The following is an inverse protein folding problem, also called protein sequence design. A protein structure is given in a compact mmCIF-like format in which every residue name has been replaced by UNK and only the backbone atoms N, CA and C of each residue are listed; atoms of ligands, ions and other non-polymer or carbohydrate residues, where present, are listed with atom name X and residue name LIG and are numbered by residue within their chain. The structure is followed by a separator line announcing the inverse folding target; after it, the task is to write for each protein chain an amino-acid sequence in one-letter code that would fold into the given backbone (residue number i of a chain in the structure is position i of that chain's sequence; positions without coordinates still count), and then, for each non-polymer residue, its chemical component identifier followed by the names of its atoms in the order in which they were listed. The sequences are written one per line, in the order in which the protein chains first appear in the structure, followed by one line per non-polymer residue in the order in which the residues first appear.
data_IF_392673757752
#
_entry.id   IF_392673757752
#
_cell.length_a   1.000
_cell.length_b   1.000
_cell.length_c   1.000
_cell.angle_alpha   90.00
_cell.angle_beta   90.00
_cell.angle_gamma   90.00
#
_symmetry.space_group_name_H-M   'P 1'
#
loop_
_entity.id
_entity.type
_entity.pdbx_description
1 polymer ?
#
# COMPACT_ATOMS: atom_id res chain seq x y z
N UNK A 1 -46.64 6.02 -54.44
CA UNK A 1 -45.64 4.94 -54.22
C UNK A 1 -45.36 5.06 -52.63
N UNK A 2 -46.19 4.91 -51.92
CA UNK A 2 -46.32 5.72 -50.33
C UNK A 2 -45.18 4.91 -49.59
N UNK A 3 -43.82 5.67 -49.35
CA UNK A 3 -42.73 5.35 -48.18
C UNK A 3 -43.66 5.45 -47.06
N UNK A 4 -43.85 4.15 -46.36
CA UNK A 4 -44.32 3.32 -44.59
C UNK A 4 -43.09 3.63 -43.81
N UNK A 5 -42.84 5.09 -43.37
CA UNK A 5 -41.84 5.15 -42.48
C UNK A 5 -41.89 4.18 -41.01
N UNK A 6 -41.19 3.31 -40.98
CA UNK A 6 -41.62 2.52 -39.64
C UNK A 6 -40.88 3.36 -38.49
N UNK A 7 -42.51 3.63 -38.18
CA UNK A 7 -42.16 4.64 -36.72
C UNK A 7 -41.92 3.17 -35.11
N UNK A 8 -40.73 2.85 -35.42
CA UNK A 8 -40.14 2.32 -34.44
C UNK A 8 -38.84 3.10 -33.69
N UNK A 9 -39.33 4.20 -33.36
CA UNK A 9 -38.61 4.84 -31.95
C UNK A 9 -39.33 3.77 -30.78
N UNK A 10 -39.42 2.80 -30.28
CA UNK A 10 -40.05 1.83 -29.76
C UNK A 10 -39.27 2.20 -28.23
N UNK A 11 -40.16 2.51 -27.27
CA UNK A 11 -40.11 2.50 -26.02
C UNK A 11 -38.84 1.47 -25.13
N UNK A 12 -38.05 1.57 -24.83
CA UNK A 12 -37.06 0.34 -24.46
C UNK A 12 -38.24 -0.90 -23.90
N UNK A 13 -38.03 -1.35 -24.51
CA UNK A 13 -39.02 -3.03 -23.66
C UNK A 13 -38.18 -3.57 -22.39
N UNK A 14 -39.15 -4.14 -21.57
CA UNK A 14 -38.19 -5.07 -20.19
C UNK A 14 -37.42 -5.84 -20.91
N UNK A 15 -37.42 -6.40 -22.01
CA UNK A 15 -36.50 -7.55 -22.71
C UNK A 15 -34.91 -6.63 -23.00
N UNK A 16 -35.28 -5.61 -23.37
CA UNK A 16 -33.67 -4.46 -23.95
C UNK A 16 -33.32 -3.96 -22.77
N UNK A 17 -34.03 -3.77 -21.79
CA UNK A 17 -33.45 -3.06 -20.14
C UNK A 17 -32.91 -4.46 -19.52
N UNK A 18 -33.19 -5.79 -19.48
CA UNK A 18 -33.21 -6.55 -18.73
C UNK A 18 -31.25 -7.13 -19.21
N UNK A 19 -31.38 -7.03 -21.09
CA UNK A 19 -30.37 -7.20 -21.62
C UNK A 19 -29.36 -6.29 -21.36
N UNK A 20 -29.44 -5.12 -21.30
CA UNK A 20 -28.23 -3.94 -21.06
C UNK A 20 -28.12 -3.51 -19.74
N UNK A 21 -28.93 -4.41 -18.71
CA UNK A 21 -28.59 -4.59 -17.36
C UNK A 21 -27.73 -5.73 -17.27
N UNK A 22 -27.54 -6.83 -17.38
CA UNK A 22 -26.70 -8.12 -17.91
C UNK A 22 -25.38 -7.55 -18.20
N UNK A 23 -25.30 -6.74 -19.53
CA UNK A 23 -24.08 -6.65 -20.21
C UNK A 23 -23.12 -5.57 -18.85
N UNK A 24 -23.90 -4.78 -18.56
CA UNK A 24 -23.51 -3.71 -17.62
C UNK A 24 -22.78 -4.62 -16.01
N UNK A 25 -23.74 -5.38 -15.81
CA UNK A 25 -23.27 -6.26 -14.69
C UNK A 25 -22.06 -7.19 -15.05
N UNK A 26 -22.17 -7.59 -16.03
CA UNK A 26 -20.75 -8.67 -16.87
C UNK A 26 -19.65 -7.28 -16.89
N UNK A 27 -19.51 -6.19 -17.71
CA UNK A 27 -18.27 -5.29 -17.82
C UNK A 27 -18.16 -4.77 -16.27
N UNK A 28 -18.61 -4.76 -15.81
CA UNK A 28 -18.82 -4.60 -13.96
C UNK A 28 -17.94 -5.25 -13.13
N UNK A 29 -18.41 -6.67 -13.47
CA UNK A 29 -17.60 -7.94 -12.79
C UNK A 29 -15.99 -7.70 -13.18
N UNK A 30 -15.97 -8.30 -15.20
CA UNK A 30 -14.80 -7.34 -15.63
C UNK A 30 -13.67 -6.66 -14.68
N UNK A 31 -14.49 -5.42 -14.54
CA UNK A 31 -13.82 -4.33 -14.37
C UNK A 31 -13.28 -4.24 -12.92
N UNK A 32 -13.81 -5.45 -12.16
CA UNK A 32 -13.82 -5.49 -10.36
C UNK A 32 -12.53 -6.66 -10.74
N UNK A 33 -12.73 -7.58 -11.18
CA UNK A 33 -11.44 -8.69 -11.48
C UNK A 33 -10.09 -8.02 -11.74
N UNK A 34 -9.86 -6.93 -12.81
CA UNK A 34 -8.90 -6.39 -13.67
C UNK A 34 -8.89 -5.32 -12.17
N UNK A 35 -9.24 -5.01 -11.40
CA UNK A 35 -8.89 -4.05 -9.80
C UNK A 35 -7.99 -4.96 -9.07
N UNK A 36 -8.58 -6.19 -8.68
CA UNK A 36 -8.36 -6.81 -7.71
C UNK A 36 -7.01 -8.12 -7.96
N UNK A 37 -7.08 -8.20 -9.49
CA UNK A 37 -5.43 -8.61 -9.97
C UNK A 37 -4.53 -7.26 -9.88
N UNK A 38 -4.30 -6.11 -10.13
CA UNK A 38 -3.47 -5.05 -10.35
C UNK A 38 -3.32 -5.16 -8.76
N UNK A 39 -4.14 -5.10 -7.46
CA UNK A 39 -4.35 -4.96 -6.39
C UNK A 39 -3.05 -6.17 -5.53
N UNK A 40 -3.89 -7.27 -6.38
CA UNK A 40 -2.74 -8.65 -5.66
C UNK A 40 -1.78 -8.44 -6.35
N UNK A 41 -1.30 -8.02 -7.74
CA UNK A 41 0.53 -7.74 -8.19
C UNK A 41 0.56 -6.42 -7.56
N UNK A 42 0.78 -5.88 -6.85
CA UNK A 42 0.62 -4.53 -6.09
C UNK A 42 1.37 -4.94 -4.97
N UNK A 43 0.60 -6.01 -4.53
CA UNK A 43 0.22 -6.36 -3.07
C UNK A 43 2.01 -7.18 -2.97
N UNK A 44 1.98 -8.44 -3.81
CA UNK A 44 3.16 -9.25 -4.22
C UNK A 44 4.47 -8.71 -3.80
N UNK A 45 4.74 -7.29 -4.76
CA UNK A 45 5.46 -6.65 -5.24
C UNK A 45 6.06 -5.50 -3.60
N UNK A 46 5.04 -5.58 -2.83
CA UNK A 46 5.46 -4.40 -1.84
C UNK A 46 5.56 -5.43 -0.59
N UNK A 47 5.59 -6.94 -0.66
CA UNK A 47 5.79 -7.33 0.00
C UNK A 47 7.58 -8.24 -0.58
N UNK A 48 7.69 -8.50 -1.15
CA UNK A 48 9.19 -8.56 -2.08
C UNK A 48 10.32 -7.26 -1.63
N UNK A 49 9.55 -6.06 -1.79
CA UNK A 49 10.28 -4.82 -1.77
C UNK A 49 10.49 -5.00 -0.08
N UNK A 50 9.79 -5.36 0.67
CA UNK A 50 9.67 -5.40 2.47
C UNK A 50 11.15 -5.98 2.87
N UNK A 51 10.92 -7.15 2.28
CA UNK A 51 11.64 -8.56 2.27
C UNK A 51 13.39 -7.94 2.28
N UNK A 52 13.23 -7.41 0.46
CA UNK A 52 14.52 -6.59 0.60
C UNK A 52 15.05 -5.71 1.28
N UNK A 53 14.74 -4.95 1.30
CA UNK A 53 14.93 -3.96 2.49
C UNK A 53 15.19 -3.99 3.72
N UNK A 54 14.49 -5.08 4.43
CA UNK A 54 14.51 -5.84 5.69
C UNK A 54 16.52 -6.68 5.47
N UNK A 55 16.63 -7.27 4.52
CA UNK A 55 17.58 -8.23 4.60
C UNK A 55 18.98 -7.22 4.05
N UNK A 56 18.54 -6.71 3.63
CA UNK A 56 19.46 -5.42 2.96
C UNK A 56 20.64 -4.20 4.24
N UNK A 57 19.49 -4.38 5.09
CA UNK A 57 19.86 -4.01 6.64
C UNK A 57 20.29 -4.92 7.56
N UNK A 58 19.32 -6.34 7.74
CA UNK A 58 19.88 -6.87 8.65
C UNK A 58 21.22 -7.40 8.08
N UNK A 59 21.76 -7.34 6.64
CA UNK A 59 23.08 -7.47 6.36
C UNK A 59 24.19 -7.08 7.14
N UNK A 60 24.20 -5.59 7.61
CA UNK A 60 24.75 -5.50 8.13
C UNK A 60 25.23 -4.90 9.57
N UNK A 61 24.00 -5.74 10.20
CA UNK A 61 23.67 -5.66 11.34
C UNK A 61 24.94 -6.86 12.30
N UNK A 62 25.86 -6.29 13.57
CA UNK A 62 26.81 -7.44 13.88
C UNK A 62 25.80 -7.53 15.17
N UNK A 63 25.43 -8.87 15.64
CA UNK A 63 24.99 -9.37 16.98
C UNK A 63 25.72 -9.11 17.78
N UNK A 64 25.18 -8.03 18.95
CA UNK A 64 26.50 -7.99 20.61
C UNK A 64 25.70 -8.53 21.54
N UNK A 65 25.42 -9.59 21.94
CA UNK A 65 25.18 -9.74 23.39
C UNK A 65 25.34 -8.98 24.16
N UNK A 66 24.89 -7.98 25.31
CA UNK A 66 25.15 -7.26 26.34
C UNK A 66 24.90 -8.14 27.79
N UNK A 67 25.38 -8.37 28.68
CA UNK A 67 25.22 -9.03 29.90
C UNK A 67 24.63 -7.92 31.09
N UNK A 68 24.87 -8.40 32.07
CA UNK A 68 24.45 -7.43 33.19
C UNK A 68 25.47 -6.97 34.14
N UNK A 69 25.54 -5.63 33.86
CA UNK A 69 27.06 -4.74 33.96
C UNK A 69 28.02 -4.44 32.37
N UNK A 70 27.21 -4.71 31.93
CA UNK A 70 27.55 -4.13 30.57
C UNK A 70 27.29 -2.50 30.44
N UNK A 71 28.47 -1.92 30.54
CA UNK A 71 28.28 -0.07 30.08
C UNK A 71 28.53 -0.15 28.50
N UNK A 72 26.84 0.49 28.41
CA UNK A 72 26.97 0.59 27.37
C UNK A 72 26.15 2.37 27.04
N UNK A 73 26.69 2.96 26.00
CA UNK A 73 26.30 4.45 26.02
C UNK A 73 25.15 4.42 25.26
N UNK A 74 24.30 5.27 25.13
CA UNK A 74 22.57 5.49 25.28
C UNK A 74 22.91 6.70 23.68
N UNK A 75 22.09 6.42 22.57
CA UNK A 75 22.44 7.44 21.75
C UNK A 75 21.04 8.58 22.24
N UNK A 76 21.10 9.82 22.14
CA UNK A 76 20.28 10.78 22.20
C UNK A 76 19.42 10.64 21.25
N UNK A 77 18.42 10.92 21.16
CA UNK A 77 17.25 11.32 20.43
C UNK A 77 16.66 12.95 20.32
N UNK A 78 16.03 13.35 19.95
CA UNK A 78 15.67 14.60 19.58
C UNK A 78 14.40 14.70 21.51
N UNK A 79 13.89 13.36 21.07
CA UNK A 79 12.67 13.32 22.69
C UNK A 79 13.60 13.02 23.71
N UNK A 80 15.02 12.28 23.64
CA UNK A 80 16.25 12.22 25.41
C UNK A 80 16.96 13.45 25.39
N UNK A 81 16.77 14.56 24.39
CA UNK A 81 17.33 15.46 24.31
C UNK A 81 17.46 16.56 26.20
N UNK A 82 18.07 17.14 26.52
CA UNK A 82 18.10 18.31 27.52
C UNK A 82 16.98 18.93 27.23
N UNK A 83 16.35 19.94 27.61
CA UNK A 83 15.80 21.17 27.39
C UNK A 83 17.01 21.85 27.33
N UNK A 84 17.12 22.43 26.22
CA UNK A 84 18.04 23.65 25.90
C UNK A 84 19.38 22.78 25.34
N UNK A 85 19.67 21.67 25.13
CA UNK A 85 20.40 21.49 24.44
C UNK A 85 21.23 22.03 23.10
N UNK A 86 22.02 22.10 23.19
CA UNK A 86 22.83 22.97 22.24
C UNK A 86 23.49 21.65 20.73
N UNK A 87 23.70 22.53 19.52
CA UNK A 87 23.68 22.23 18.50
C UNK A 87 25.14 20.76 18.44
N UNK A 88 26.11 21.15 19.53
CA UNK A 88 27.20 20.60 19.52
C UNK A 88 27.17 19.75 21.01
N UNK A 89 26.23 19.59 21.32
CA UNK A 89 26.51 18.15 22.72
C UNK A 89 26.85 16.73 22.42
N UNK A 90 27.10 15.93 22.84
CA UNK A 90 27.68 14.59 22.98
C UNK A 90 26.34 14.11 22.59
N UNK A 91 26.36 13.61 21.25
CA UNK A 91 25.06 11.95 20.75
C UNK A 91 24.73 10.94 21.61
N UNK A 92 25.29 11.03 22.43
CA UNK A 92 25.35 9.83 23.66
C UNK A 92 25.23 10.10 24.82
N UNK A 93 24.91 9.59 25.77
CA UNK A 93 24.89 9.76 26.92
C UNK A 93 24.91 8.03 27.54
N UNK A 94 26.18 8.69 29.26
CA UNK A 94 27.25 7.82 29.56
C UNK A 94 27.06 6.77 29.67
N UNK A 95 27.90 5.72 30.26
CA UNK A 95 27.45 4.32 30.55
C UNK A 95 26.30 4.08 31.25
N UNK A 96 25.28 3.46 30.97
CA UNK A 96 24.73 3.13 31.63
C UNK A 96 24.52 1.58 32.03
#
# INVERSE_FOLDING_TARGET
MDAVIPTEIGLPTIRIDAAKQSDANMELGRNLDWTDEVRESAAIRMVDYQQRASAHYNRKVRPRSLKNGTLVLRKVFENTAEVGAEKFQANWEGPI
#
